data_IF_671359009976
#
_entry.id   IF_671359009976
#
_cell.length_a   1.000
_cell.length_b   1.000
_cell.length_c   1.000
_cell.angle_alpha   90.00
_cell.angle_beta   90.00
_cell.angle_gamma   90.00
#
_symmetry.space_group_name_H-M   'P 1'
#
loop_
_entity.id
_entity.type
_entity.pdbx_description
1 polymer ?
#
# COMPACT_ATOMS: atom_id res chain seq x y z
N UNK A 1 11.99 -14.66 3.86
CA UNK A 1 12.83 -14.28 4.87
C UNK A 1 13.89 -13.79 4.52
N UNK A 2 14.32 -12.46 4.53
CA UNK A 2 15.51 -12.50 4.46
C UNK A 2 16.91 -13.02 4.97
N UNK A 3 18.34 -13.28 4.32
CA UNK A 3 19.61 -13.55 5.07
C UNK A 3 20.36 -13.21 5.42
N UNK A 4 19.65 -11.57 5.07
CA UNK A 4 21.04 -10.30 5.51
C UNK A 4 20.11 -9.26 5.79
N UNK A 5 19.96 -8.37 7.49
CA UNK A 5 19.45 -7.09 7.42
C UNK A 5 20.25 -6.42 7.56
N UNK A 6 20.19 -4.85 6.82
CA UNK A 6 20.88 -3.98 6.95
C UNK A 6 19.86 -2.44 7.77
N UNK A 7 20.67 -2.23 8.45
CA UNK A 7 19.56 -1.29 9.44
C UNK A 7 19.77 -0.46 7.97
N UNK A 8 18.58 0.65 8.16
CA UNK A 8 18.17 1.70 7.30
C UNK A 8 17.81 3.05 8.22
N UNK A 9 18.28 4.17 8.23
CA UNK A 9 17.50 5.55 8.96
C UNK A 9 16.12 5.69 8.62
N UNK A 10 15.46 6.23 9.45
CA UNK A 10 14.06 6.74 9.87
C UNK A 10 14.61 7.91 8.78
N UNK A 11 13.33 8.88 8.56
CA UNK A 11 13.28 9.76 7.61
C UNK A 11 13.68 11.05 8.33
N UNK A 12 14.19 10.96 9.39
CA UNK A 12 14.45 12.20 10.24
C UNK A 12 15.79 12.41 10.68
N UNK A 13 16.37 11.06 10.03
CA UNK A 13 18.44 10.84 10.31
C UNK A 13 18.78 11.00 8.74
N UNK A 14 18.02 11.53 7.69
CA UNK A 14 18.64 11.66 6.39
C UNK A 14 18.66 13.12 5.56
N UNK A 15 19.04 13.24 5.16
CA UNK A 15 19.05 14.45 3.83
C UNK A 15 17.72 13.98 2.76
N UNK A 16 16.90 14.49 2.82
CA UNK A 16 15.87 13.92 1.41
C UNK A 16 15.21 14.54 0.97
N UNK A 17 14.20 14.55 -0.15
CA UNK A 17 13.20 15.52 -0.76
C UNK A 17 12.11 14.37 -1.31
N UNK A 18 10.44 15.16 -0.68
CA UNK A 18 9.91 14.43 -0.46
C UNK A 18 8.55 15.53 -1.51
N UNK A 19 7.74 14.64 -2.43
CA UNK A 19 6.46 14.68 -3.68
C UNK A 19 5.04 14.90 -2.51
N UNK A 20 4.90 15.66 -2.61
CA UNK A 20 3.52 15.64 -2.13
C UNK A 20 2.50 14.63 -2.95
N UNK A 21 1.01 13.79 -2.53
CA UNK A 21 0.49 12.81 -3.15
C UNK A 21 -1.10 13.65 -3.30
N UNK A 22 -1.17 14.83 -1.88
CA UNK A 22 -2.19 15.44 -2.30
C UNK A 22 -2.01 17.33 -2.30
N UNK A 23 -0.95 17.26 -2.60
CA UNK A 23 -0.86 18.59 -3.24
C UNK A 23 0.39 19.13 -3.77
N UNK A 24 0.82 20.07 -4.91
CA UNK A 24 1.67 20.24 -5.71
C UNK A 24 2.65 20.47 -5.57
N UNK A 25 2.95 20.53 -4.10
CA UNK A 25 4.11 21.28 -3.21
C UNK A 25 5.27 20.18 -3.37
N UNK A 26 6.90 20.10 -3.44
CA UNK A 26 7.80 19.28 -3.18
C UNK A 26 8.73 20.35 -2.46
N UNK A 27 9.65 19.60 -1.18
CA UNK A 27 9.82 19.78 -0.20
C UNK A 27 11.62 19.48 -0.20
N UNK A 28 12.79 20.00 -0.12
CA UNK A 28 13.71 19.56 0.60
C UNK A 28 14.57 19.50 2.17
N UNK A 29 14.61 18.78 2.78
CA UNK A 29 14.83 18.59 4.12
C UNK A 29 16.21 17.99 4.38
N UNK A 30 16.74 18.75 5.01
CA UNK A 30 17.77 17.77 6.06
C UNK A 30 17.31 17.29 6.93
N UNK A 31 18.48 16.38 7.15
CA UNK A 31 18.74 15.49 8.69
C UNK A 31 18.36 16.27 9.80
N UNK A 32 17.81 15.89 10.47
CA UNK A 32 16.92 16.53 12.28
C UNK A 32 17.80 16.06 13.29
N UNK A 33 17.58 14.60 13.37
CA UNK A 33 18.78 13.90 13.87
C UNK A 33 19.92 13.09 13.44
N UNK A 34 20.86 12.43 14.36
CA UNK A 34 21.92 11.40 14.07
C UNK A 34 21.07 10.37 13.61
N UNK A 35 21.58 9.90 12.74
CA UNK A 35 21.00 8.14 12.79
C UNK A 35 21.12 6.86 13.95
N UNK A 36 20.55 6.67 14.16
CA UNK A 36 20.63 5.56 15.52
C UNK A 36 21.60 4.36 15.14
N UNK A 37 22.52 4.30 16.09
CA UNK A 37 23.62 3.16 15.98
C UNK A 37 24.22 2.68 14.75
N UNK A 38 24.10 2.03 13.79
CA UNK A 38 24.72 1.63 12.99
C UNK A 38 23.57 1.76 11.51
N UNK A 39 22.69 2.31 11.89
CA UNK A 39 21.54 2.64 10.64
C UNK A 39 22.68 3.49 9.89
N UNK A 40 21.93 3.19 8.31
CA UNK A 40 22.81 3.90 7.03
C UNK A 40 21.66 4.36 6.12
N UNK A 41 22.08 5.56 5.67
CA UNK A 41 21.26 6.06 4.71
C UNK A 41 20.94 5.29 3.52
N UNK A 42 19.98 5.02 2.60
CA UNK A 42 20.05 3.89 1.89
C UNK A 42 20.52 4.35 0.50
N UNK A 43 20.77 5.80 0.07
CA UNK A 43 22.08 5.88 -0.71
C UNK A 43 23.24 5.81 -0.26
N UNK A 44 23.56 5.66 0.94
CA UNK A 44 24.90 5.09 1.60
C UNK A 44 25.72 4.07 1.21
N UNK A 45 24.44 3.22 1.31
CA UNK A 45 24.46 1.78 1.22
C UNK A 45 24.42 0.75 -0.25
N UNK A 46 23.47 2.26 -1.57
CA UNK A 46 23.63 1.76 -2.68
C UNK A 46 24.92 2.38 -3.37
N UNK A 47 25.63 3.63 -2.37
CA UNK A 47 27.35 3.70 -2.99
C UNK A 47 28.16 2.39 -2.83
N UNK A 48 28.29 2.33 -1.50
CA UNK A 48 29.13 1.10 -0.61
C UNK A 48 28.89 -0.52 -1.54
N UNK A 49 27.79 -0.66 -2.23
CA UNK A 49 27.22 -1.64 -3.19
C UNK A 49 28.00 -1.80 -4.41
N UNK A 50 27.96 -0.01 -4.73
CA UNK A 50 28.46 0.26 -6.23
C UNK A 50 29.88 -0.09 -6.56
N UNK A 51 30.51 0.92 -4.97
CA UNK A 51 32.15 0.29 -5.08
C UNK A 51 32.31 -1.24 -5.08
N UNK A 52 31.92 -1.84 -4.60
CA UNK A 52 31.94 -3.73 -4.23
C UNK A 52 31.67 -4.28 -5.53
N UNK A 53 30.53 -3.59 -6.29
CA UNK A 53 30.16 -4.54 -7.34
C UNK A 53 30.77 -3.99 -8.88
N UNK A 54 32.12 -2.69 -8.74
CA UNK A 54 32.71 -2.43 -9.78
C UNK A 54 31.55 -1.44 -10.47
N UNK A 55 30.55 -0.79 -10.32
CA UNK A 55 29.82 -0.12 -10.67
C UNK A 55 30.23 1.69 -10.59
N UNK A 56 30.49 2.15 -12.23
CA UNK A 56 30.53 3.68 -12.02
C UNK A 56 29.47 4.21 -13.01
N UNK A 57 29.09 5.45 -11.83
CA UNK A 57 28.48 6.64 -12.32
C UNK A 57 28.76 7.78 -10.98
N UNK A 58 28.65 8.87 -11.62
CA UNK A 58 29.17 9.93 -10.88
C UNK A 58 28.27 10.61 -9.63
N UNK A 59 26.74 9.74 -9.92
CA UNK A 59 26.07 10.20 -8.73
C UNK A 59 26.52 8.76 -7.06
N UNK A 60 27.31 7.66 -7.56
CA UNK A 60 28.08 7.07 -6.44
C UNK A 60 28.83 7.95 -5.67
N UNK A 61 29.31 8.77 -5.93
CA UNK A 61 30.43 10.18 -5.40
C UNK A 61 30.16 10.96 -4.76
N UNK A 62 28.62 11.14 -5.05
CA UNK A 62 27.76 11.90 -4.62
C UNK A 62 27.05 12.05 -3.19
N UNK A 63 27.66 13.13 -1.72
CA UNK A 63 26.46 13.45 -1.09
C UNK A 63 24.63 13.27 -1.39
N UNK A 64 23.85 12.93 -1.06
CA UNK A 64 22.17 12.45 -0.80
C UNK A 64 22.03 14.17 -1.46
N UNK A 65 22.76 15.18 -0.87
CA UNK A 65 22.40 16.34 -0.79
C UNK A 65 22.98 17.73 -2.07
N UNK A 66 23.89 16.76 -2.63
CA UNK A 66 24.42 17.07 -3.67
C UNK A 66 23.84 16.53 -5.13
N UNK A 67 23.68 15.03 -5.02
CA UNK A 67 22.29 14.16 -5.67
C UNK A 67 20.94 15.17 -5.81
N UNK A 68 20.52 15.81 -4.89
CA UNK A 68 19.37 16.30 -5.14
C UNK A 68 19.07 17.62 -5.76
N UNK A 69 20.45 18.06 -5.27
CA UNK A 69 20.75 19.67 -5.76
C UNK A 69 21.09 19.51 -7.70
N UNK A 70 21.55 18.56 -8.23
CA UNK A 70 21.41 18.05 -9.28
C UNK A 70 20.74 18.04 -9.88
N UNK A 71 19.58 16.98 -9.02
CA UNK A 71 18.52 16.56 -9.35
C UNK A 71 17.55 17.93 -10.25
N UNK A 72 17.30 18.55 -9.06
CA UNK A 72 16.08 19.47 -9.27
C UNK A 72 16.71 20.75 -10.05
N UNK A 73 17.82 21.15 -10.29
CA UNK A 73 18.45 22.05 -11.24
C UNK A 73 18.21 21.47 -12.61
N UNK A 74 18.32 19.93 -13.29
CA UNK A 74 18.31 18.92 -14.28
C UNK A 74 16.91 19.11 -14.38
N UNK A 75 15.98 19.54 -13.79
CA UNK A 75 14.22 19.56 -13.52
C UNK A 75 14.29 21.13 -14.03
N UNK A 76 14.73 22.02 -13.86
CA UNK A 76 14.63 23.46 -13.93
C UNK A 76 13.83 23.91 -12.68
N UNK A 77 13.91 23.03 -11.73
CA UNK A 77 13.92 23.95 -10.29
C UNK A 77 14.89 24.46 -9.35
N UNK A 78 14.54 25.39 -8.43
CA UNK A 78 15.63 25.62 -7.65
C UNK A 78 16.66 24.88 -7.25
N UNK A 79 17.62 24.73 -6.77
CA UNK A 79 18.73 23.81 -6.04
C UNK A 79 18.52 23.99 -4.64
N UNK A 80 19.07 22.84 -4.61
CA UNK A 80 18.77 21.69 -2.98
C UNK A 80 18.39 22.94 -2.00
N UNK A 81 19.96 23.75 -1.58
CA UNK A 81 19.80 24.85 -0.65
C UNK A 81 18.63 26.02 -0.76
N UNK A 82 18.08 26.08 -2.42
CA UNK A 82 17.47 27.42 -2.35
C UNK A 82 15.43 26.68 -2.20
N UNK A 83 15.50 25.29 -2.57
CA UNK A 83 14.50 24.48 -2.43
C UNK A 83 13.97 24.65 -0.99
N UNK A 84 14.89 24.08 0.23
CA UNK A 84 14.91 24.05 1.53
C UNK A 84 14.75 25.24 2.03
N UNK A 85 15.28 26.52 1.68
CA UNK A 85 15.12 28.04 1.99
C UNK A 85 13.51 28.14 1.97
N UNK A 86 12.98 27.75 0.72
CA UNK A 86 11.57 28.51 0.60
C UNK A 86 10.64 27.37 1.17
N UNK A 87 11.27 26.34 2.17
CA UNK A 87 10.30 25.12 3.09
C UNK A 87 9.24 24.84 1.91
N UNK A 88 8.76 25.22 0.84
CA UNK A 88 8.53 24.46 -0.49
C UNK A 88 8.67 25.06 -1.84
N UNK A 89 8.61 24.11 -2.64
CA UNK A 89 8.70 24.22 -4.20
C UNK A 89 7.35 24.54 -4.44
N UNK A 90 6.40 25.30 -5.39
CA UNK A 90 5.55 25.08 -5.72
C UNK A 90 5.77 24.63 -7.22
N UNK A 91 4.83 23.09 -7.16
CA UNK A 91 5.07 22.51 -8.52
C UNK A 91 3.52 22.38 -9.56
N UNK A 92 2.71 23.44 -9.00
CA UNK A 92 1.64 23.57 -9.58
C UNK A 92 1.38 23.78 -11.31
N UNK A 93 0.51 23.06 -12.22
CA UNK A 93 0.78 23.51 -13.48
C UNK A 93 -0.15 25.08 -13.52
N UNK A 94 -0.01 25.14 -14.44
CA UNK A 94 -1.06 25.94 -15.00
C UNK A 94 -2.64 25.70 -14.96
N UNK A 95 -3.38 26.52 -14.82
CA UNK A 95 -4.31 26.31 -14.06
C UNK A 95 -5.53 25.50 -15.71
N UNK A 96 -4.72 26.33 -17.01
CA UNK A 96 -5.55 25.44 -18.51
C UNK A 96 -5.45 24.02 -18.53
N UNK A 97 -3.59 23.51 -18.11
CA UNK A 97 -2.87 21.89 -18.08
C UNK A 97 -3.65 21.19 -16.89
N UNK A 98 -3.98 21.80 -15.71
CA UNK A 98 -4.97 21.14 -14.73
C UNK A 98 -6.05 21.16 -14.95
N UNK A 99 -6.72 21.54 -15.50
CA UNK A 99 -8.55 21.36 -16.06
C UNK A 99 -8.20 21.21 -17.33
N UNK A 100 -7.36 20.76 -18.04
CA UNK A 100 -7.45 20.06 -19.18
C UNK A 100 -8.20 20.74 -20.47
N UNK A 101 -7.83 22.28 -20.51
CA UNK A 101 -8.39 23.17 -21.44
C UNK A 101 -7.86 23.01 -22.66
N UNK A 102 -6.47 22.98 -22.92
CA UNK A 102 -5.83 22.56 -24.05
C UNK A 102 -6.03 21.33 -24.35
N UNK A 103 -6.79 20.23 -23.79
CA UNK A 103 -6.78 18.66 -24.03
C UNK A 103 -6.35 17.73 -23.32
N UNK A 104 -6.36 16.78 -23.56
CA UNK A 104 -5.70 15.28 -22.78
C UNK A 104 -4.79 14.99 -23.03
N UNK A 105 -3.63 14.06 -22.52
CA UNK A 105 -2.42 13.60 -22.50
C UNK A 105 -2.65 12.49 -24.01
N UNK A 106 -3.15 12.38 -24.27
CA UNK A 106 -3.51 11.51 -25.71
C UNK A 106 -3.08 12.20 -26.90
N UNK A 107 -2.55 11.43 -28.26
CA UNK A 107 -1.63 12.34 -29.45
C UNK A 107 -2.74 12.56 -30.09
N UNK A 108 -4.03 12.62 -29.85
CA UNK A 108 -5.32 13.27 -30.39
C UNK A 108 -5.99 14.26 -29.54
N UNK A 109 -5.64 15.11 -27.79
CA UNK A 109 -6.05 15.78 -27.38
C UNK A 109 -7.13 15.48 -26.71
N UNK A 110 -7.52 14.15 -27.00
CA UNK A 110 -9.32 13.75 -26.42
C UNK A 110 -9.54 13.09 -25.31
N UNK A 111 -10.20 12.60 -24.77
CA UNK A 111 -10.70 11.58 -23.66
C UNK A 111 -11.37 10.78 -24.26
N UNK A 112 -10.39 9.38 -24.48
CA UNK A 112 -10.82 8.30 -24.72
C UNK A 112 -12.22 6.95 -23.83
N UNK A 113 -13.49 7.55 -24.31
CA UNK A 113 -15.07 7.20 -23.51
C UNK A 113 -14.54 5.43 -24.07
N UNK A 114 -13.99 5.29 -25.31
CA UNK A 114 -13.87 3.66 -25.69
C UNK A 114 -12.29 3.29 -25.50
N UNK A 115 -11.44 2.70 -24.35
CA UNK A 115 -9.79 2.30 -24.27
C UNK A 115 -9.96 1.10 -25.37
N UNK A 116 -8.74 1.22 -25.30
CA UNK A 116 -7.93 -0.04 -26.26
C UNK A 116 -7.53 -0.53 -25.10
N UNK A 117 -8.09 -1.71 -24.82
CA UNK A 117 -7.62 -2.19 -23.63
C UNK A 117 -6.14 -3.23 -23.97
N UNK A 118 -6.17 -3.22 -25.06
CA UNK A 118 -5.49 -4.37 -25.89
C UNK A 118 -4.07 -4.27 -25.92
N UNK A 119 -3.96 -2.49 -25.88
CA UNK A 119 -3.31 -1.76 -25.71
C UNK A 119 -2.46 -1.52 -24.04
N UNK A 120 -2.99 -2.07 -23.57
CA UNK A 120 -2.27 -1.79 -21.94
C UNK A 120 -2.55 -3.22 -21.07
N UNK A 121 -3.16 -4.34 -21.88
CA UNK A 121 -2.55 -5.37 -21.82
C UNK A 121 -2.79 -6.93 -21.95
N UNK A 122 -2.41 -7.82 -21.21
CA UNK A 122 -3.18 -9.15 -21.77
C UNK A 122 -4.44 -9.20 -21.77
N UNK A 123 -5.49 -10.36 -21.43
CA UNK A 123 -6.18 -10.80 -21.07
C UNK A 123 -7.49 -9.87 -21.01
N UNK A 124 -7.27 -8.68 -22.18
CA UNK A 124 -8.12 -7.39 -22.31
C UNK A 124 -9.53 -8.31 -23.22
N UNK A 125 -9.14 -9.36 -24.09
CA UNK A 125 -10.26 -9.75 -24.71
C UNK A 125 -11.79 -9.94 -24.04
N UNK A 126 -11.52 -10.46 -22.39
CA UNK A 126 -12.55 -10.71 -21.40
C UNK A 126 -13.48 -9.66 -20.94
N UNK A 127 -12.53 -8.31 -21.12
CA UNK A 127 -13.23 -6.86 -20.45
C UNK A 127 -14.59 -6.57 -21.89
N UNK A 128 -15.13 -5.28 -21.41
CA UNK A 128 -16.61 -4.89 -21.78
C UNK A 128 -15.59 -3.78 -22.97
N UNK A 129 -16.20 -3.32 -24.01
CA UNK A 129 -15.99 -2.71 -25.23
C UNK A 129 -15.80 -1.10 -24.52
N UNK A 130 -16.45 -1.21 -23.55
CA UNK A 130 -16.59 0.62 -22.94
C UNK A 130 -16.34 0.38 -21.10
N UNK A 131 -15.81 0.71 -20.99
CA UNK A 131 -16.04 0.96 -19.12
C UNK A 131 -17.39 0.88 -18.28
N UNK A 132 -16.80 -0.48 -18.48
CA UNK A 132 -18.60 -1.39 -17.61
C UNK A 132 -18.10 -2.43 -16.40
N UNK A 133 -19.22 -3.24 -16.17
CA UNK A 133 -19.26 -3.89 -15.15
C UNK A 133 -18.94 -5.16 -15.40
N UNK A 134 -17.56 -5.90 -15.33
CA UNK A 134 -17.10 -7.07 -15.26
C UNK A 134 -17.14 -7.96 -13.93
N UNK A 135 -17.69 -9.26 -13.90
CA UNK A 135 -18.14 -9.84 -12.92
C UNK A 135 -16.29 -10.87 -12.85
N UNK A 136 -15.12 -10.25 -12.60
CA UNK A 136 -14.06 -10.79 -12.66
C UNK A 136 -13.85 -11.36 -11.32
N UNK A 137 -14.40 -11.43 -10.32
CA UNK A 137 -14.60 -11.61 -8.40
C UNK A 137 -14.42 -13.07 -8.22
N UNK A 138 -14.11 -13.57 -7.38
CA UNK A 138 -13.79 -14.80 -6.40
C UNK A 138 -15.53 -14.58 -6.11
N UNK A 139 -16.13 -15.31 -6.45
CA UNK A 139 -17.91 -14.89 -5.84
C UNK A 139 -17.77 -15.97 -4.91
N UNK A 140 -18.67 -15.16 -3.85
CA UNK A 140 -18.95 -15.83 -2.54
C UNK A 140 -19.93 -17.54 -3.18
N UNK A 141 -19.68 -18.84 -2.74
CA UNK A 141 -20.54 -19.48 -2.92
C UNK A 141 -20.90 -20.44 -1.54
N UNK A 142 -21.50 -21.72 -1.75
CA UNK A 142 -21.99 -22.33 -1.07
C UNK A 142 -20.77 -23.18 -0.10
N UNK A 143 -19.91 -22.84 -0.16
CA UNK A 143 -18.35 -23.64 0.54
C UNK A 143 -17.84 -21.87 0.68
N UNK A 144 -17.97 -21.12 0.03
CA UNK A 144 -17.08 -19.95 0.79
C UNK A 144 -18.20 -18.94 0.67
N UNK A 145 -19.22 -18.83 1.54
CA UNK A 145 -20.25 -17.87 1.32
C UNK A 145 -19.92 -16.53 1.93
N UNK A 146 -18.85 -15.75 2.36
CA UNK A 146 -18.60 -14.78 2.76
C UNK A 146 -17.48 -13.67 1.82
N UNK A 147 -17.54 -12.67 1.79
CA UNK A 147 -16.27 -11.98 1.02
C UNK A 147 -15.27 -11.15 1.95
N UNK A 148 -14.61 -11.84 2.19
CA UNK A 148 -13.27 -11.08 2.86
C UNK A 148 -12.71 -9.27 1.89
N UNK A 149 -12.75 -8.20 3.09
CA UNK A 149 -12.28 -6.79 3.11
C UNK A 149 -10.89 -6.70 4.04
N UNK A 150 -10.30 -6.80 3.53
CA UNK A 150 -8.33 -6.64 4.02
C UNK A 150 -7.97 -5.05 4.26
N UNK A 151 -9.22 -4.23 4.55
CA UNK A 151 -9.18 -2.62 4.33
C UNK A 151 -8.04 -1.98 5.58
N UNK A 152 -7.51 -1.00 5.14
CA UNK A 152 -6.27 -0.19 6.04
C UNK A 152 -6.85 -0.42 7.08
N UNK A 153 -5.77 -0.05 8.44
CA UNK A 153 -6.59 -0.16 9.44
C UNK A 153 -5.85 1.57 9.72
N UNK A 154 -6.95 1.89 10.68
CA UNK A 154 -7.03 3.61 11.25
C UNK A 154 -5.50 4.28 11.52
N UNK A 155 -4.53 3.73 12.28
CA UNK A 155 -3.68 3.96 12.70
C UNK A 155 -2.22 3.32 12.62
N UNK A 156 -2.27 2.80 11.25
CA UNK A 156 -0.62 2.30 10.45
C UNK A 156 -1.02 3.12 9.21
N UNK A 157 -0.04 2.61 8.97
CA UNK A 157 0.52 2.88 7.10
C UNK A 157 0.71 1.80 6.67
N UNK A 158 -0.06 0.77 5.79
CA UNK A 158 0.34 -0.59 6.28
C UNK A 158 1.01 -1.69 7.32
N UNK A 159 2.24 -1.74 7.27
CA UNK A 159 2.95 -2.68 8.24
C UNK A 159 3.29 -1.44 8.98
N UNK A 160 4.04 -0.14 8.07
CA UNK A 160 4.33 0.58 9.43
C UNK A 160 3.84 1.34 10.60
N UNK A 161 4.38 1.86 11.94
CA UNK A 161 3.81 2.21 13.01
C UNK A 161 3.42 1.34 13.72
N UNK A 162 2.82 -0.39 12.56
CA UNK A 162 2.71 -1.33 13.79
C UNK A 162 2.94 -1.46 15.56
N UNK A 163 4.56 -1.21 15.66
CA UNK A 163 5.65 -0.89 16.58
C UNK A 163 5.09 -0.39 17.46
N UNK A 164 4.66 1.04 17.04
CA UNK A 164 4.41 2.68 18.17
C UNK A 164 3.19 1.91 19.72
N UNK A 165 3.74 2.16 20.24
CA UNK A 165 2.56 2.26 21.63
C UNK A 165 1.05 2.53 21.05
N UNK A 166 1.46 4.26 20.74
CA UNK A 166 0.06 4.32 20.87
C UNK A 166 -0.65 3.68 19.97
N UNK A 167 -0.68 3.25 18.73
CA UNK A 167 -0.91 2.50 17.40
C UNK A 167 -1.19 1.40 18.06
N UNK A 168 -0.83 0.67 18.41
CA UNK A 168 -0.89 -1.18 19.23
C UNK A 168 -2.13 -0.75 20.43
N UNK A 169 -2.04 0.48 21.16
CA UNK A 169 -2.70 0.30 22.23
C UNK A 169 -4.50 0.58 21.21
N UNK A 170 -4.27 1.61 20.79
CA UNK A 170 -5.85 1.58 19.47
C UNK A 170 -6.11 1.17 18.87
N UNK A 171 -5.38 -0.16 17.89
CA UNK A 171 -5.87 -0.91 17.56
C UNK A 171 -5.88 -2.15 18.25
N UNK A 172 -5.29 -2.51 19.32
CA UNK A 172 -5.21 -3.55 19.83
C UNK A 172 -5.05 -4.81 19.33
N UNK A 173 -5.73 -5.87 18.77
CA UNK A 173 -5.43 -6.87 17.75
C UNK A 173 -5.96 -7.36 16.30
N UNK A 174 -5.16 -8.32 15.87
CA UNK A 174 -6.45 -8.15 14.57
C UNK A 174 -7.70 -9.23 15.07
N UNK A 175 -8.61 -8.54 14.40
CA UNK A 175 -9.96 -8.49 14.62
C UNK A 175 -11.08 -8.62 13.14
N UNK A 176 -11.74 -9.66 12.96
CA UNK A 176 -12.71 -9.49 12.00
C UNK A 176 -14.03 -9.07 12.52
N UNK A 177 -14.50 -8.09 11.99
CA UNK A 177 -15.67 -7.33 11.65
C UNK A 177 -16.64 -8.13 11.12
N UNK A 178 -17.80 -8.29 11.95
CA UNK A 178 -18.90 -9.35 11.18
C UNK A 178 -20.27 -8.77 11.27
N UNK A 179 -21.25 -8.48 10.34
CA UNK A 179 -22.30 -8.26 10.77
C UNK A 179 -23.10 -9.03 11.71
N UNK A 180 -23.86 -8.38 12.74
CA UNK A 180 -24.64 -9.01 13.91
C UNK A 180 -25.68 -10.20 13.72
N UNK A 181 -26.35 -10.48 12.06
CA UNK A 181 -26.62 -11.70 12.16
C UNK A 181 -26.43 -12.96 11.87
N UNK A 182 -24.99 -12.25 10.85
CA UNK A 182 -23.75 -13.69 10.64
C UNK A 182 -23.36 -13.92 12.10
N UNK A 183 -22.71 -12.88 13.09
CA UNK A 183 -22.20 -13.85 14.77
C UNK A 183 -23.77 -14.44 14.82
N UNK A 184 -24.85 -14.14 15.08
CA UNK A 184 -25.54 -15.18 15.59
C UNK A 184 -25.58 -16.45 14.56
N UNK A 185 -25.72 -16.74 13.48
CA UNK A 185 -26.01 -17.66 13.01
C UNK A 185 -24.48 -18.51 13.38
N UNK A 186 -23.86 -18.23 13.49
CA UNK A 186 -22.06 -18.30 13.86
C UNK A 186 -22.23 -18.86 15.14
N UNK A 187 -22.82 -18.45 15.79
CA UNK A 187 -22.78 -18.45 17.25
C UNK A 187 -21.38 -17.53 18.02
N UNK A 188 -21.14 -16.55 17.35
CA UNK A 188 -20.00 -15.54 17.73
C UNK A 188 -20.63 -15.12 18.51
N UNK A 189 -20.08 -14.45 19.77
CA UNK A 189 -19.80 -13.22 20.49
C UNK A 189 -18.31 -12.14 20.34
N UNK A 190 -18.28 -10.72 20.69
CA UNK A 190 -17.49 -10.10 20.39
C UNK A 190 -16.16 -10.70 21.78
N UNK A 191 -14.90 -10.63 20.78
CA UNK A 191 -13.57 -11.82 21.45
C UNK A 191 -13.66 -12.93 21.55
N UNK A 192 -14.46 -13.45 20.84
CA UNK A 192 -14.51 -15.07 20.74
C UNK A 192 -13.31 -14.94 19.35
N UNK A 193 -12.79 -16.36 19.17
CA UNK A 193 -12.04 -16.89 17.77
C UNK A 193 -13.13 -17.30 16.87
N UNK A 194 -12.28 -16.41 15.74
CA UNK A 194 -13.13 -17.07 14.28
C UNK A 194 -11.92 -17.19 13.77
N UNK A 195 -12.20 -18.77 13.12
CA UNK A 195 -10.88 -19.04 12.11
C UNK A 195 -11.60 -19.15 10.35
N UNK A 196 -10.84 -18.10 9.44
CA UNK A 196 -11.22 -17.57 8.29
C UNK A 196 -10.26 -18.55 6.99
N UNK A 197 -10.99 -18.81 6.25
CA UNK A 197 -10.28 -19.45 5.61
C UNK A 197 -10.72 -19.79 4.15
N UNK A 198 -9.87 -20.55 2.90
CA UNK A 198 -10.83 -20.64 1.77
C UNK A 198 -9.22 -21.79 1.09
N UNK A 199 -9.79 -21.93 -0.82
CA UNK A 199 -8.81 -22.90 -0.78
C UNK A 199 -7.47 -22.57 -0.56
N UNK A 200 -6.70 -21.63 -0.24
CA UNK A 200 -5.35 -21.07 -0.29
C UNK A 200 -4.95 -21.40 1.30
N UNK A 201 -6.05 -21.05 2.26
CA UNK A 201 -5.48 -21.60 3.97
C UNK A 201 -6.29 -20.66 4.45
N UNK A 202 -6.17 -20.69 6.04
CA UNK A 202 -6.68 -20.36 7.00
C UNK A 202 -6.17 -19.49 8.18
N UNK A 203 -6.31 -18.67 8.94
CA UNK A 203 -6.15 -17.70 9.91
C UNK A 203 -7.13 -17.79 10.93
N UNK A 204 -6.79 -17.49 12.28
CA UNK A 204 -7.81 -17.52 13.20
C UNK A 204 -7.38 -16.00 13.96
N UNK A 205 -8.56 -15.28 13.91
CA UNK A 205 -8.29 -14.06 14.49
C UNK A 205 -9.60 -13.41 15.75
N UNK A 206 -9.91 -12.30 15.93
CA UNK A 206 -11.30 -12.31 16.94
C UNK A 206 -12.08 -12.05 16.16
N UNK A 207 -13.33 -12.35 16.54
CA UNK A 207 -14.77 -11.62 15.97
C UNK A 207 -14.93 -10.44 16.75
N UNK A 208 -15.51 -9.43 16.43
CA UNK A 208 -16.51 -8.26 17.02
C UNK A 208 -17.68 -7.84 15.91
N UNK A 209 -18.79 -8.19 16.25
CA UNK A 209 -19.80 -7.40 16.11
C UNK A 209 -20.27 -6.02 15.46
N UNK A 210 -20.64 -5.79 14.44
CA UNK A 210 -20.31 -4.80 13.77
C UNK A 210 -21.57 -4.37 12.52
N UNK A 211 -22.75 -3.74 13.16
CA UNK A 211 -24.01 -2.84 12.37
C UNK A 211 -23.84 -2.66 10.81
N UNK A 212 -22.78 -1.66 10.76
CA UNK A 212 -22.18 -1.52 9.32
C UNK A 212 -22.15 -2.14 8.10
N UNK A 213 -21.91 -3.13 8.45
CA UNK A 213 -21.35 -4.30 7.57
C UNK A 213 -22.76 -4.75 6.51
N UNK A 214 -22.37 -5.22 5.64
CA UNK A 214 -23.35 -5.94 5.17
C UNK A 214 -23.43 -7.01 5.53
N UNK A 215 -24.46 -7.96 5.17
CA UNK A 215 -24.91 -9.75 5.90
C UNK A 215 -23.93 -10.33 4.39
N UNK A 216 -23.16 -11.14 5.25
CA UNK A 216 -22.29 -11.94 3.86
C UNK A 216 -21.02 -11.48 3.69
N UNK A 217 -20.43 -10.16 4.64
CA UNK A 217 -19.27 -9.80 4.47
C UNK A 217 -18.45 -9.25 5.74
N UNK A 218 -16.83 -9.82 5.83
CA UNK A 218 -16.19 -9.59 6.80
C UNK A 218 -14.93 -8.85 6.48
N UNK A 219 -14.96 -7.99 7.18
CA UNK A 219 -13.88 -6.92 7.12
C UNK A 219 -12.71 -7.27 8.38
N UNK A 220 -11.56 -7.31 7.98
CA UNK A 220 -9.93 -7.19 8.90
C UNK A 220 -9.41 -6.41 8.71
N UNK A 221 -9.41 -5.75 9.40
CA UNK A 221 -8.25 -3.86 8.77
C UNK A 221 -6.70 -4.74 9.87
N UNK A 222 -6.26 -3.64 8.48
CA UNK A 222 -4.69 -3.49 8.85
C UNK A 222 -3.59 -4.98 8.38
N UNK A 223 -2.61 -4.11 8.01
CA UNK A 223 -1.84 -5.19 7.67
C UNK A 223 -0.77 -5.61 8.53
N UNK A 224 -1.40 -6.30 9.68
CA UNK A 224 -0.71 -6.24 11.00
C UNK A 224 0.66 -7.57 10.97
N UNK A 225 1.84 -7.39 11.28
CA UNK A 225 3.07 -7.90 11.45
C UNK A 225 2.03 -9.73 11.30
N UNK A 226 2.61 -10.96 10.96
CA UNK A 226 2.55 -12.09 11.05
C UNK A 226 2.35 -12.75 12.32
N UNK A 227 3.12 -12.25 13.25
CA UNK A 227 3.29 -12.21 15.20
C UNK A 227 2.11 -11.88 15.55
N UNK A 228 1.34 -10.81 15.24
CA UNK A 228 0.09 -10.51 16.13
C UNK A 228 -1.06 -11.40 15.98
N UNK A 229 -1.00 -12.07 14.82
CA UNK A 229 -2.06 -13.26 14.64
C UNK A 229 -1.93 -14.23 15.27
N UNK A 230 -2.86 -15.12 15.66
CA UNK A 230 -3.22 -16.47 16.82
C UNK A 230 -2.49 -17.67 16.09
N UNK A 231 -2.07 -17.50 15.09
CA UNK A 231 -1.01 -18.68 14.19
C UNK A 231 0.15 -18.28 13.86
N UNK A 232 0.83 -16.88 13.76
CA UNK A 232 1.64 -16.03 13.36
C UNK A 232 1.28 -16.19 11.76
N UNK A 233 -0.01 -16.27 10.94
CA UNK A 233 -0.03 -16.41 9.78
C UNK A 233 -1.05 -14.75 9.52
N UNK A 234 -0.46 -14.39 8.89
CA UNK A 234 -1.18 -12.97 8.47
C UNK A 234 -2.62 -13.07 7.37
N UNK A 235 -3.36 -12.07 7.11
CA UNK A 235 -4.56 -12.18 6.44
C UNK A 235 -4.41 -12.33 5.03
N UNK A 236 -3.26 -12.14 5.21
CA UNK A 236 -3.50 -12.18 3.09
C UNK A 236 -2.69 -13.29 3.00
N UNK A 237 -2.56 -14.27 3.64
CA UNK A 237 -2.70 -15.91 3.30
C UNK A 237 -3.95 -15.87 2.75
N UNK A 238 -4.62 -15.15 2.95
CA UNK A 238 -6.39 -15.37 2.26
C UNK A 238 -6.49 -15.02 0.83
N UNK A 239 -5.50 -14.27 0.36
CA UNK A 239 -5.67 -13.08 -0.95
C UNK A 239 -4.80 -13.87 -1.93
N UNK A 240 -5.89 -13.90 -3.13
CA UNK A 240 -5.05 -14.07 -4.63
C UNK A 240 -4.25 -13.56 -5.11
N UNK A 241 -3.05 -13.96 -5.67
CA UNK A 241 -1.94 -13.27 -5.95
C UNK A 241 -2.58 -13.16 -7.76
N UNK A 242 -3.48 -13.42 -8.33
CA UNK A 242 -3.88 -13.10 -9.63
C UNK A 242 -4.17 -12.04 -10.28
N UNK A 243 -3.47 -11.86 -11.43
CA UNK A 243 -3.58 -10.42 -11.82
C UNK A 243 -4.96 -10.17 -12.46
N UNK A 244 -4.77 -9.00 -12.32
CA UNK A 244 -6.54 -7.67 -12.42
C UNK A 244 -6.44 -7.87 -14.36
N UNK A 245 -7.12 -7.68 -14.57
CA UNK A 245 -6.83 -7.40 -16.40
C UNK A 245 -6.75 -6.21 -16.52
N UNK A 246 -7.05 -5.61 -17.39
CA UNK A 246 -6.02 -5.56 -18.82
C UNK A 246 -4.25 -5.71 -18.09
N UNK A 247 -3.99 -4.45 -16.93
CA UNK A 247 -2.72 -4.16 -17.57
C UNK A 247 -2.14 -4.59 -15.68
N UNK A 248 -2.19 -5.76 -14.58
CA UNK A 248 -2.61 -6.43 -13.83
C UNK A 248 -2.50 -6.00 -12.36
N UNK A 249 -1.84 -5.73 -11.59
CA UNK A 249 -2.31 -5.15 -9.99
C UNK A 249 -2.81 -6.69 -9.42
N UNK A 250 -2.98 -6.41 -8.00
CA UNK A 250 -3.77 -7.08 -6.94
C UNK A 250 -4.90 -7.43 -6.21
N UNK A 251 -5.70 -7.98 -6.59
CA UNK A 251 -6.85 -7.85 -6.50
C UNK A 251 -7.52 -8.53 -4.70
N UNK A 252 -6.65 -7.14 -3.67
CA UNK A 252 -6.64 -7.65 -2.48
C UNK A 252 -8.22 -7.84 -1.54
N UNK A 253 -9.29 -7.24 -2.15
CA UNK A 253 -10.51 -7.16 -1.81
C UNK A 253 -11.56 -8.29 -2.56
N UNK A 254 -10.89 -8.81 -3.36
CA UNK A 254 -11.52 -10.08 -4.35
C UNK A 254 -11.25 -11.43 -3.52
N UNK A 255 -12.04 -11.62 -2.61
CA UNK A 255 -11.45 -13.16 -2.00
C UNK A 255 -12.91 -13.45 -1.33
N UNK A 256 -13.45 -15.02 -1.18
CA UNK A 256 -14.31 -15.59 -0.96
C UNK A 256 -14.03 -16.22 0.31
N UNK A 257 -14.32 -16.36 1.55
CA UNK A 257 -13.56 -17.18 2.64
C UNK A 257 -15.02 -17.91 3.23
N UNK A 258 -14.93 -18.74 4.08
CA UNK A 258 -15.77 -19.67 4.97
C UNK A 258 -15.37 -18.88 6.48
N UNK A 259 -16.16 -18.69 7.33
CA UNK A 259 -16.22 -18.76 8.42
C UNK A 259 -16.96 -19.89 9.84
N UNK A 260 -15.89 -20.02 10.65
CA UNK A 260 -16.11 -20.88 11.27
C UNK A 260 -15.83 -20.27 13.03
N UNK A 261 -16.84 -20.44 14.23
CA UNK A 261 -16.30 -20.44 15.30
C UNK A 261 -15.05 -21.56 16.18
N UNK A 262 -14.13 -21.15 16.50
CA UNK A 262 -12.86 -22.22 17.07
C UNK A 262 -13.38 -21.99 18.44
N UNK A 263 -13.44 -23.34 18.88
CA UNK A 263 -14.14 -24.04 20.26
C UNK A 263 -12.99 -23.42 21.08
N UNK A 264 -13.21 -22.68 22.49
CA UNK A 264 -12.29 -22.39 23.48
C UNK A 264 -11.15 -23.82 23.51
#
# INVERSE_FOLDING_TARGET
LADIVLPATMFLEHDDMYKGNGHPYLQVTRKVIEPFEECRPNHDVLCALAEKLGAEHPGFSMTAWELMDQSLMASGLPGADEAHRMRWVDCSKADDEMNFLDGFGHSDGRFHFAPDWAALGPDSGAMPALPDHMDNIEAATAEHPFRLVTAPARRFLNSTFTETETSRTKEGRPTAFINPADCRDLGLTDGDRVRIGNRRGDVVVHAKSFDGLQIGVVVVEGIWPNKSFVEGLGINALTGADPAPPGGGAAFHDTAVWLRAEGT
#
